data_IF_470705448386
#
_entry.id   IF_470705448386
#
_cell.length_a   1.000
_cell.length_b   1.000
_cell.length_c   1.000
_cell.angle_alpha   90.00
_cell.angle_beta   90.00
_cell.angle_gamma   90.00
#
_symmetry.space_group_name_H-M   'P 1'
#
loop_
_entity.id
_entity.type
_entity.pdbx_description
1 polymer ?
#
# COMPACT_ATOMS: atom_id res chain seq x y z
N UNK A 1 -5.48 -15.62 7.33
CA UNK A 1 -4.23 -16.30 7.52
C UNK A 1 -3.25 -15.53 6.69
N UNK A 2 -2.32 -15.77 7.70
CA UNK A 2 -0.95 -15.54 6.69
C UNK A 2 -0.24 -13.73 6.51
N UNK A 3 -0.08 -13.13 7.43
CA UNK A 3 1.01 -12.59 7.70
C UNK A 3 1.93 -12.96 8.54
N UNK A 4 2.95 -14.07 8.12
CA UNK A 4 3.65 -14.27 8.28
C UNK A 4 5.51 -14.15 7.52
N UNK A 5 6.31 -13.57 7.56
CA UNK A 5 7.41 -13.99 7.81
C UNK A 5 8.35 -12.41 7.65
N UNK A 6 8.92 -12.00 8.69
CA UNK A 6 10.16 -11.27 8.86
C UNK A 6 10.73 -11.55 10.19
N UNK A 7 11.00 -12.66 9.95
CA UNK A 7 12.39 -12.90 10.52
C UNK A 7 13.56 -13.74 10.29
N UNK A 8 14.64 -13.08 10.12
CA UNK A 8 16.24 -13.31 9.98
C UNK A 8 16.35 -14.44 10.83
N UNK A 9 16.69 -15.60 10.18
CA UNK A 9 17.65 -16.74 11.31
C UNK A 9 18.80 -16.18 11.60
N UNK A 10 19.06 -16.21 12.82
CA UNK A 10 19.99 -16.08 13.74
C UNK A 10 21.19 -17.59 13.91
N UNK A 11 21.74 -17.43 12.96
CA UNK A 11 22.93 -18.39 12.62
C UNK A 11 24.29 -18.16 13.91
N UNK A 12 24.04 -19.00 14.93
CA UNK A 12 25.16 -19.53 15.52
C UNK A 12 26.08 -19.38 15.06
N UNK A 13 27.34 -18.13 15.52
CA UNK A 13 28.88 -18.49 15.30
C UNK A 13 29.30 -18.72 16.32
N UNK A 14 30.30 -19.76 16.79
CA UNK A 14 30.71 -20.61 17.92
C UNK A 14 32.62 -19.96 17.63
N UNK A 15 33.41 -19.01 18.25
CA UNK A 15 34.42 -18.93 17.94
C UNK A 15 35.28 -18.96 19.42
N UNK A 16 36.07 -20.09 19.79
CA UNK A 16 36.75 -19.68 20.86
C UNK A 16 37.99 -19.15 20.74
N UNK A 17 38.52 -17.92 20.78
CA UNK A 17 39.82 -17.10 21.39
C UNK A 17 40.08 -16.92 22.62
N UNK A 18 41.08 -17.01 22.70
CA UNK A 18 41.78 -16.26 23.92
C UNK A 18 41.53 -14.61 24.77
N UNK A 19 41.15 -14.40 25.37
CA UNK A 19 40.42 -13.08 25.59
C UNK A 19 41.68 -12.39 26.23
N UNK A 20 42.17 -11.15 26.07
CA UNK A 20 42.74 -10.16 26.30
C UNK A 20 41.78 -8.93 26.66
N UNK A 21 41.63 -8.78 28.53
CA UNK A 21 40.54 -7.97 28.79
C UNK A 21 40.27 -6.43 28.29
N UNK A 22 41.58 -5.93 27.39
CA UNK A 22 41.02 -4.93 26.90
C UNK A 22 40.76 -5.15 25.42
N UNK A 23 40.24 -6.28 24.78
CA UNK A 23 39.50 -6.57 23.39
C UNK A 23 38.03 -6.29 24.17
N UNK A 24 38.00 -6.67 25.50
CA UNK A 24 36.15 -7.66 25.26
C UNK A 24 35.40 -6.15 25.55
N UNK A 25 36.34 -5.15 26.31
CA UNK A 25 35.40 -3.93 26.32
C UNK A 25 35.65 -2.97 25.23
N UNK A 26 36.68 -2.81 24.02
CA UNK A 26 36.17 -2.63 22.62
C UNK A 26 35.30 -3.12 22.35
N UNK A 27 34.77 -4.29 22.17
CA UNK A 27 34.00 -5.64 21.66
C UNK A 27 32.47 -5.43 21.59
N UNK A 28 32.42 -5.41 22.94
CA UNK A 28 30.84 -5.28 23.42
C UNK A 28 30.36 -3.97 23.16
N UNK A 29 31.75 -2.38 23.26
CA UNK A 29 30.80 -1.26 22.74
C UNK A 29 30.64 -1.33 21.15
N UNK A 30 31.19 -1.73 20.06
CA UNK A 30 30.70 -2.43 19.30
C UNK A 30 29.52 -3.08 18.77
N UNK A 31 29.39 -4.21 19.82
CA UNK A 31 28.45 -4.94 19.22
C UNK A 31 27.01 -4.06 19.94
N UNK A 32 27.17 -3.04 21.13
CA UNK A 32 26.33 -1.97 21.56
C UNK A 32 25.61 -1.53 20.32
N UNK A 33 26.63 -0.95 19.69
CA UNK A 33 26.45 0.47 18.58
C UNK A 33 25.73 -0.58 17.67
N UNK A 34 26.47 -1.79 16.94
CA UNK A 34 25.89 -2.21 16.19
C UNK A 34 24.42 -2.31 15.99
N UNK A 35 23.95 -2.81 17.36
CA UNK A 35 22.47 -3.16 17.82
C UNK A 35 21.95 -2.21 17.67
N UNK A 36 22.38 -1.28 18.47
CA UNK A 36 21.54 0.10 18.63
C UNK A 36 20.86 1.12 17.02
N UNK A 37 22.18 0.42 16.08
CA UNK A 37 22.01 1.02 14.74
C UNK A 37 21.39 0.43 14.24
N UNK A 38 20.95 -1.19 13.90
CA UNK A 38 20.38 -1.71 13.25
C UNK A 38 18.50 -2.17 14.07
N UNK A 39 18.43 -1.48 14.54
CA UNK A 39 17.29 -0.87 15.91
C UNK A 39 16.87 -0.09 15.16
N UNK A 40 17.86 1.34 15.15
CA UNK A 40 17.25 2.09 14.39
C UNK A 40 16.76 2.59 12.90
N UNK A 41 17.33 1.62 12.00
CA UNK A 41 17.22 0.80 10.60
C UNK A 41 15.97 0.22 10.07
N UNK A 42 15.52 -0.71 11.27
CA UNK A 42 14.11 -1.15 11.67
C UNK A 42 13.03 -0.43 12.07
N UNK A 43 13.44 0.80 12.53
CA UNK A 43 12.30 1.85 13.11
C UNK A 43 12.62 2.52 12.18
N UNK A 44 13.12 3.45 11.23
CA UNK A 44 13.07 4.17 10.01
C UNK A 44 12.43 3.31 9.20
N UNK A 45 12.40 2.30 8.86
CA UNK A 45 11.89 1.20 7.35
C UNK A 45 10.09 0.75 7.76
N UNK A 46 9.98 0.99 9.06
CA UNK A 46 8.49 0.49 9.75
C UNK A 46 7.76 1.57 9.72
N UNK A 47 8.05 3.34 8.41
CA UNK A 47 6.73 4.23 8.38
C UNK A 47 5.39 3.28 7.56
N UNK A 48 4.40 3.50 8.40
CA UNK A 48 3.40 3.21 8.11
C UNK A 48 2.72 3.35 6.30
N UNK A 49 2.39 2.74 5.58
CA UNK A 49 2.58 3.44 4.38
C UNK A 49 0.93 3.66 4.65
N UNK A 50 0.41 5.10 4.94
CA UNK A 50 -0.82 5.61 4.53
C UNK A 50 -1.24 5.63 3.73
N UNK A 51 -2.27 5.19 2.84
CA UNK A 51 -3.27 4.50 1.67
C UNK A 51 -4.08 5.92 1.49
N UNK A 52 -3.71 6.97 2.39
CA UNK A 52 -4.96 8.19 2.18
C UNK A 52 -4.25 9.58 1.51
N UNK A 53 -4.46 10.35 1.10
CA UNK A 53 -4.57 11.43 0.65
C UNK A 53 -3.88 12.59 1.53
N UNK A 54 -2.63 13.02 1.52
CA UNK A 54 -1.68 13.77 2.88
C UNK A 54 -2.47 15.35 2.60
N UNK A 55 -3.31 15.58 1.55
CA UNK A 55 -3.19 17.05 1.31
C UNK A 55 -4.62 16.89 1.93
N UNK A 56 -5.52 16.19 1.77
CA UNK A 56 -7.19 16.01 2.19
C UNK A 56 -7.45 15.22 3.29
N UNK A 57 -6.69 15.35 4.60
CA UNK A 57 -6.86 14.27 5.63
C UNK A 57 -8.52 14.04 5.95
N UNK A 58 -9.10 15.32 5.97
CA UNK A 58 -10.68 15.19 5.91
C UNK A 58 -11.05 14.38 5.21
N UNK A 59 -10.88 14.18 4.41
CA UNK A 59 -11.76 13.07 3.17
C UNK A 59 -11.06 11.07 3.75
N UNK A 60 -10.29 10.95 4.92
CA UNK A 60 -9.73 9.74 5.36
C UNK A 60 -11.18 8.81 5.72
N UNK A 61 -11.70 9.33 6.59
CA UNK A 61 -13.04 8.51 6.90
C UNK A 61 -14.31 8.31 5.59
N UNK A 62 -14.31 9.41 4.69
CA UNK A 62 -14.99 9.16 3.37
C UNK A 62 -14.26 7.69 2.74
N UNK A 63 -13.12 7.70 2.43
CA UNK A 63 -12.36 6.90 1.47
C UNK A 63 -12.41 5.62 2.28
N UNK A 64 -12.53 5.66 3.73
CA UNK A 64 -12.99 3.99 4.53
C UNK A 64 -14.25 3.46 4.53
N UNK A 65 -14.85 4.52 4.08
CA UNK A 65 -16.34 3.94 4.04
C UNK A 65 -16.78 3.69 2.92
N UNK A 66 -16.23 3.69 2.01
CA UNK A 66 -16.17 3.16 0.20
C UNK A 66 -16.53 2.46 0.04
N UNK A 67 -17.56 1.95 -0.95
CA UNK A 67 -17.94 0.50 -1.15
C UNK A 67 -18.05 0.23 -2.49
N UNK A 68 -18.25 -0.91 -3.31
CA UNK A 68 -18.83 -0.92 -4.39
C UNK A 68 -19.63 -2.28 -3.79
N UNK A 69 -20.56 -2.92 -5.15
CA UNK A 69 -21.33 -4.17 -4.74
C UNK A 69 -20.31 -5.40 -4.40
N UNK A 70 -19.03 -5.44 -4.76
CA UNK A 70 -17.71 -6.05 -5.02
C UNK A 70 -17.32 -6.27 -3.00
N UNK A 71 -17.95 -5.35 -2.24
CA UNK A 71 -17.64 -4.86 -0.32
C UNK A 71 -16.90 -3.69 -0.55
N UNK A 72 -15.85 -3.61 0.72
CA UNK A 72 -15.24 -2.26 0.95
C UNK A 72 -14.05 -2.16 -0.28
N UNK A 73 -14.11 -0.83 -0.21
CA UNK A 73 -12.63 -0.41 -1.34
C UNK A 73 -11.66 -0.83 -0.92
N UNK A 74 -10.77 0.03 0.15
CA UNK A 74 -9.93 -0.22 0.71
C UNK A 74 -9.08 -1.43 1.32
N UNK A 75 -10.45 -2.17 1.37
CA UNK A 75 -9.46 -3.61 2.66
C UNK A 75 -8.62 -4.27 1.61
N UNK A 76 -8.64 -4.32 0.22
CA UNK A 76 -7.68 -5.16 -0.50
C UNK A 76 -7.42 -4.30 -1.62
N UNK A 77 -6.90 -3.09 -1.85
CA UNK A 77 -6.54 -2.42 -3.12
C UNK A 77 -6.25 -0.79 -2.66
N UNK A 78 -5.11 -0.69 -2.75
CA UNK A 78 -5.00 0.62 -2.85
C UNK A 78 -5.32 1.67 -4.23
N UNK A 79 -6.43 2.27 -3.86
CA UNK A 79 -7.29 3.92 -4.51
C UNK A 79 -6.59 4.74 -5.01
N UNK A 80 -6.36 5.16 -6.27
CA UNK A 80 -5.51 6.02 -6.77
C UNK A 80 -6.51 7.38 -7.73
N UNK A 81 -6.07 8.22 -7.57
CA UNK A 81 -6.27 9.47 -8.82
C UNK A 81 -6.19 8.74 -10.73
N UNK A 82 -7.19 8.83 -11.57
CA UNK A 82 -7.19 9.09 -12.50
C UNK A 82 -7.22 10.29 -13.44
N UNK A 83 -5.98 10.56 -14.40
CA UNK A 83 -6.18 11.40 -15.50
C UNK A 83 -7.22 11.83 -16.16
N UNK A 84 -8.47 12.65 -16.86
CA UNK A 84 -9.90 12.67 -17.76
C UNK A 84 -9.08 11.70 -18.73
N UNK A 85 -7.95 12.19 -18.95
CA UNK A 85 -7.51 11.13 -20.08
C UNK A 85 -7.82 9.76 -20.34
N UNK A 86 -7.85 9.30 -19.36
CA UNK A 86 -7.80 8.05 -18.80
C UNK A 86 -8.90 6.96 -18.20
N UNK A 87 -10.09 7.60 -18.42
CA UNK A 87 -10.84 6.96 -18.52
C UNK A 87 -11.93 7.78 -19.37
N UNK A 88 -13.04 6.85 -19.56
CA UNK A 88 -14.36 6.88 -20.50
C UNK A 88 -15.37 6.31 -20.06
N UNK A 89 -16.39 7.26 -20.51
CA UNK A 89 -17.86 6.41 -20.04
C UNK A 89 -18.47 6.67 -22.03
N UNK A 90 -19.07 5.59 -22.46
CA UNK A 90 -19.81 4.85 -23.51
C UNK A 90 -21.00 4.31 -23.02
N UNK A 91 -21.92 3.93 -23.66
CA UNK A 91 -23.33 3.57 -23.46
C UNK A 91 -23.67 3.17 -22.08
N UNK A 92 -23.49 4.07 -21.21
CA UNK A 92 -24.01 3.67 -19.48
C UNK A 92 -22.69 2.88 -18.89
N UNK A 93 -21.57 2.20 -19.65
CA UNK A 93 -20.62 1.95 -19.11
C UNK A 93 -19.01 2.49 -19.06
N UNK A 94 -18.25 2.36 -18.15
CA UNK A 94 -16.66 2.88 -17.62
C UNK A 94 -15.55 2.24 -18.19
N UNK A 95 -14.60 2.82 -18.76
CA UNK A 95 -13.41 2.11 -19.26
C UNK A 95 -12.53 3.43 -18.60
N UNK A 96 -11.69 2.47 -18.11
CA UNK A 96 -10.07 3.15 -17.34
C UNK A 96 -9.00 2.49 -17.96
N UNK A 97 -7.80 3.33 -18.48
CA UNK A 97 -6.87 3.40 -18.91
C UNK A 97 -5.61 2.83 -17.69
N UNK A 98 -5.33 1.76 -17.59
CA UNK A 98 -3.99 1.62 -16.85
C UNK A 98 -2.98 0.35 -17.59
N UNK A 99 -1.83 1.47 -16.96
CA UNK A 99 -0.43 0.45 -17.92
C UNK A 99 -0.37 0.35 -19.17
N UNK A 100 -1.45 1.24 -19.62
CA UNK A 100 -1.26 1.22 -21.18
C UNK A 100 -2.43 0.35 -21.93
N UNK A 101 -3.09 -0.24 -21.15
CA UNK A 101 -4.15 -1.07 -21.24
C UNK A 101 -5.41 -0.61 -20.96
N UNK A 102 -6.72 -0.54 -21.70
CA UNK A 102 -8.27 -0.02 -21.35
C UNK A 102 -8.84 -1.18 -20.69
N UNK A 103 -9.30 -0.95 -19.68
CA UNK A 103 -9.99 -2.39 -18.58
C UNK A 103 -11.18 -1.54 -18.91
N UNK A 104 -12.43 -2.18 -18.95
CA UNK A 104 -13.64 -2.10 -18.54
C UNK A 104 -13.98 -2.23 -17.31
N UNK A 105 -14.88 -1.08 -16.59
CA UNK A 105 -15.29 -1.30 -15.37
C UNK A 105 -16.17 -2.29 -14.80
N UNK A 106 -16.59 -3.27 -14.70
CA UNK A 106 -17.63 -3.45 -13.99
C UNK A 106 -18.78 -3.04 -13.29
N UNK A 107 -19.88 -3.09 -13.53
CA UNK A 107 -21.38 -2.15 -13.01
C UNK A 107 -21.35 -2.86 -11.44
N UNK A 108 -20.90 -3.50 -11.21
CA UNK A 108 -20.70 -3.89 -9.43
C UNK A 108 -19.59 -3.87 -8.97
N UNK A 109 -18.09 -2.90 -9.33
CA UNK A 109 -17.53 -1.90 -9.38
C UNK A 109 -17.85 -0.74 -8.91
N UNK A 110 -18.94 -0.35 -9.61
CA UNK A 110 -19.69 1.13 -9.39
C UNK A 110 -19.62 1.66 -7.90
N UNK A 111 -19.10 2.52 -7.21
CA UNK A 111 -19.65 3.23 -6.35
C UNK A 111 -20.77 4.01 -6.68
N UNK A 112 -21.93 3.83 -5.54
CA UNK A 112 -22.94 5.28 -6.23
C UNK A 112 -23.05 6.43 -5.34
N UNK A 113 -22.15 6.05 -4.46
CA UNK A 113 -22.00 7.36 -3.04
C UNK A 113 -22.00 8.76 -3.83
N UNK A 114 -22.18 10.28 -3.60
CA UNK A 114 -21.23 11.31 -3.77
C UNK A 114 -20.02 11.12 -4.29
N UNK A 115 -19.14 11.60 -5.11
CA UNK A 115 -17.96 11.80 -4.94
C UNK A 115 -17.29 13.00 -4.51
N UNK A 116 -16.57 13.12 -3.29
CA UNK A 116 -16.17 14.16 -2.33
C UNK A 116 -14.95 14.30 -3.13
N UNK A 117 -13.87 13.54 -3.64
CA UNK A 117 -13.00 13.79 -4.04
C UNK A 117 -12.71 14.54 -5.36
N UNK A 118 -14.36 14.95 -5.94
CA UNK A 118 -14.35 15.29 -7.32
C UNK A 118 -13.61 15.34 -8.48
N UNK A 119 -12.33 14.25 -8.34
CA UNK A 119 -11.68 13.41 -9.56
C UNK A 119 -12.23 11.90 -9.84
N UNK A 120 -11.46 11.24 -10.53
CA UNK A 120 -12.21 10.21 -10.73
C UNK A 120 -11.18 9.16 -9.97
N UNK A 121 -11.59 8.10 -9.43
CA UNK A 121 -10.45 7.07 -8.79
C UNK A 121 -11.19 5.56 -9.14
N UNK A 122 -9.86 5.14 -8.89
CA UNK A 122 -9.74 3.66 -9.27
C UNK A 122 -9.28 2.72 -7.85
N UNK A 123 -9.92 1.75 -8.12
CA UNK A 123 -8.79 0.57 -7.32
C UNK A 123 -8.79 -0.76 -7.84
N UNK A 124 -7.48 -0.79 -8.60
CA UNK A 124 -7.51 -2.16 -8.92
C UNK A 124 -7.11 -2.67 -8.26
N UNK A 125 -6.86 -3.97 -8.35
CA UNK A 125 -6.81 -5.73 -8.02
C UNK A 125 -6.06 -5.98 -8.80
N UNK A 126 -4.85 -7.02 -8.51
CA UNK A 126 -3.68 -8.09 -8.84
C UNK A 126 -4.92 -9.40 -8.86
N UNK A 127 -5.16 -10.28 -9.49
CA UNK A 127 -4.94 -11.66 -9.93
C UNK A 127 -4.38 -12.73 -10.57
N UNK A 128 -3.72 -13.69 -10.02
CA UNK A 128 -3.03 -14.33 -11.61
C UNK A 128 -2.09 -13.31 -12.61
N UNK A 129 -1.94 -12.79 -12.03
CA UNK A 129 -1.39 -11.74 -13.45
C UNK A 129 -2.64 -10.60 -13.63
N UNK A 130 -3.47 -10.57 -13.70
CA UNK A 130 -4.53 -10.16 -14.27
C UNK A 130 -4.86 -9.17 -13.67
N UNK A 131 -5.32 -7.83 -14.14
CA UNK A 131 -6.03 -6.67 -13.27
C UNK A 131 -7.74 -6.66 -13.12
N UNK A 132 -8.29 -6.69 -12.11
CA UNK A 132 -9.42 -6.14 -11.95
C UNK A 132 -9.88 -5.24 -11.60
N UNK A 133 -11.22 -4.66 -11.38
CA UNK A 133 -11.36 -3.01 -11.07
C UNK A 133 -12.56 -3.55 -10.09
N UNK A 134 -11.73 -3.19 -8.50
CA UNK A 134 -12.66 -3.83 -7.46
C UNK A 134 -13.74 -2.09 -7.20
N UNK A 135 -13.37 -1.15 -7.06
CA UNK A 135 -13.83 0.23 -6.75
C UNK A 135 -13.52 0.59 -7.69
N UNK A 136 -15.06 1.97 -8.43
CA UNK A 136 -14.41 2.88 -9.64
C UNK A 136 -15.67 3.61 -9.05
N UNK A 137 -14.95 5.23 -8.98
CA UNK A 137 -16.16 6.23 -8.71
C UNK A 137 -15.47 7.46 -9.73
N UNK A 138 -16.29 7.85 -10.93
CA UNK A 138 -16.23 8.43 -11.80
C UNK A 138 -16.19 10.67 -11.65
N UNK A 139 -15.50 10.78 -11.95
CA UNK A 139 -14.78 12.58 -11.23
C UNK A 139 -16.11 13.36 -12.03
N UNK A 140 -16.72 14.26 -11.44
CA UNK A 140 -17.46 15.07 -11.68
C UNK A 140 -16.72 15.79 -13.32
N UNK A 141 -17.71 15.40 -14.40
CA UNK A 141 -17.19 16.26 -15.30
C UNK A 141 -17.87 17.38 -15.63
N UNK A 142 -16.70 18.28 -15.78
CA UNK A 142 -17.22 19.96 -15.44
C UNK A 142 -17.45 20.35 -16.89
#
# INVERSE_FOLDING_TARGET
>A
MLAEKCFPVLETFKSHAAVDDNSIVVSTARFVLATMQSVLIVLLLCTPAFAHDPEHPELNAWFDSLRSSKGPCCSFADGFAVNDVDWESKDGHYRVRLQNSWIDVPDDALITEPNRAGRTMVWPMRFNGETFIRCFIPGSMG
#
